data_IF_192997475059
#
_entry.id   IF_192997475059
#
_cell.length_a   1.000
_cell.length_b   1.000
_cell.length_c   1.000
_cell.angle_alpha   90.00
_cell.angle_beta   90.00
_cell.angle_gamma   90.00
#
_symmetry.space_group_name_H-M   'P 1'
#
loop_
_entity.id
_entity.type
_entity.pdbx_description
1 polymer ?
#
# COMPACT_ATOMS: atom_id res chain seq x y z
N UNK A 1 -34.81 12.40 13.24
CA UNK A 1 -34.17 11.86 12.31
C UNK A 1 -32.87 12.16 12.70
N UNK A 2 -32.05 10.95 12.92
CA UNK A 2 -30.45 10.52 13.75
C UNK A 2 -29.62 12.06 12.73
N UNK A 3 -29.15 12.69 13.04
CA UNK A 3 -28.19 13.69 12.38
C UNK A 3 -27.26 12.94 11.45
N UNK A 4 -27.06 12.68 10.06
CA UNK A 4 -26.41 12.04 9.61
C UNK A 4 -24.84 12.24 9.94
N UNK A 5 -24.14 11.36 9.79
CA UNK A 5 -22.48 10.95 10.18
C UNK A 5 -22.04 11.96 9.27
N UNK A 6 -21.73 13.14 9.62
CA UNK A 6 -21.32 13.72 8.13
C UNK A 6 -19.77 13.97 8.16
N UNK A 7 -18.91 13.05 7.35
CA UNK A 7 -17.26 13.08 7.72
C UNK A 7 -16.67 14.09 7.35
N UNK A 8 -15.43 13.93 7.58
CA UNK A 8 -15.17 15.88 7.85
C UNK A 8 -13.97 15.80 6.66
N UNK A 9 -13.80 16.05 5.76
CA UNK A 9 -12.58 16.11 4.70
C UNK A 9 -11.55 16.95 5.31
N UNK A 10 -10.17 16.14 4.63
CA UNK A 10 -9.08 16.69 4.49
C UNK A 10 -9.19 18.29 4.26
N UNK A 11 -8.20 19.88 4.72
CA UNK A 11 -7.68 20.88 3.90
C UNK A 11 -6.79 20.52 3.25
N UNK A 12 -5.84 19.89 3.45
CA UNK A 12 -4.62 19.28 2.70
C UNK A 12 -5.03 18.08 1.70
N UNK A 13 -6.44 17.72 1.49
CA UNK A 13 -6.93 16.90 0.60
C UNK A 13 -6.45 17.82 -0.96
N UNK A 14 -6.78 19.23 -1.03
CA UNK A 14 -6.09 19.71 -1.98
C UNK A 14 -4.50 19.73 -2.41
N UNK A 15 -3.80 19.96 -1.27
CA UNK A 15 -2.78 19.58 -1.59
C UNK A 15 -2.22 18.39 -2.11
N UNK A 16 -3.05 17.02 -1.25
CA UNK A 16 -3.03 15.59 -1.78
C UNK A 16 -3.06 15.73 -3.46
N UNK A 17 -4.18 16.12 -4.33
CA UNK A 17 -4.80 16.24 -4.72
C UNK A 17 -3.71 16.82 -6.28
N UNK A 18 -2.73 17.67 -5.91
CA UNK A 18 -2.07 18.58 -6.38
C UNK A 18 -1.18 18.36 -6.62
N UNK A 19 0.03 17.54 -5.35
CA UNK A 19 0.84 16.65 -5.37
C UNK A 19 0.83 15.42 -6.79
N UNK A 20 -0.06 14.25 -6.48
CA UNK A 20 -0.38 13.46 -7.04
C UNK A 20 -0.81 13.87 -8.44
N UNK A 21 -1.20 14.91 -8.54
CA UNK A 21 -1.33 15.17 -9.85
C UNK A 21 -0.20 15.49 -11.03
N UNK A 22 0.95 16.69 -9.88
CA UNK A 22 2.39 16.75 -10.71
C UNK A 22 3.04 15.76 -10.76
N UNK A 23 3.02 14.53 -9.97
CA UNK A 23 3.15 13.35 -9.81
C UNK A 23 2.88 12.44 -11.54
N UNK A 24 1.74 12.47 -11.48
CA UNK A 24 1.59 11.53 -12.53
C UNK A 24 1.77 12.71 -14.05
N UNK A 25 1.82 13.96 -13.75
CA UNK A 25 1.92 14.40 -15.22
C UNK A 25 3.94 14.54 -15.17
N UNK A 26 4.27 14.58 -14.04
CA UNK A 26 5.73 13.94 -14.97
C UNK A 26 5.93 12.68 -15.30
N UNK A 27 5.34 11.82 -14.82
CA UNK A 27 5.39 10.28 -15.43
C UNK A 27 4.89 10.73 -16.74
N UNK A 28 4.08 11.03 -17.01
CA UNK A 28 3.16 10.72 -18.63
C UNK A 28 4.08 11.53 -19.65
N UNK A 29 5.06 12.55 -18.91
CA UNK A 29 5.79 13.93 -19.67
C UNK A 29 7.30 13.37 -19.78
N UNK A 30 7.64 11.96 -19.01
CA UNK A 30 9.15 11.75 -18.50
C UNK A 30 9.21 11.58 -19.82
N UNK A 31 9.31 10.88 -21.55
CA UNK A 31 9.74 11.03 -22.30
C UNK A 31 10.72 12.61 -23.03
N UNK A 32 9.79 13.64 -22.26
CA UNK A 32 10.20 14.91 -23.07
C UNK A 32 11.51 15.46 -21.45
N UNK A 33 11.77 15.37 -20.93
CA UNK A 33 12.10 15.74 -19.87
C UNK A 33 13.15 14.84 -19.20
N UNK A 34 13.24 13.70 -19.41
CA UNK A 34 13.80 12.48 -18.84
C UNK A 34 15.07 12.35 -19.75
N UNK A 35 14.51 11.85 -21.07
CA UNK A 35 15.97 11.80 -22.01
C UNK A 35 16.68 12.76 -21.96
N UNK A 36 16.39 14.11 -22.15
CA UNK A 36 17.61 15.24 -21.94
C UNK A 36 18.34 15.48 -20.13
N UNK A 37 18.10 14.94 -19.41
CA UNK A 37 18.14 15.24 -17.84
C UNK A 37 18.99 13.76 -17.54
N UNK A 38 18.89 12.29 -18.40
CA UNK A 38 19.36 11.02 -18.37
C UNK A 38 18.83 10.62 -17.04
N UNK A 39 17.29 10.45 -16.92
CA UNK A 39 16.55 9.73 -15.74
C UNK A 39 15.94 9.09 -16.36
N UNK A 40 15.57 7.63 -16.25
CA UNK A 40 14.86 6.52 -16.92
C UNK A 40 14.37 6.34 -15.82
N UNK A 41 13.09 6.08 -16.74
CA UNK A 41 11.40 5.64 -15.77
C UNK A 41 11.44 4.30 -15.73
N UNK A 42 11.19 4.00 -14.39
CA UNK A 42 11.23 2.41 -14.03
C UNK A 42 9.80 2.15 -13.72
N UNK A 43 9.46 1.12 -14.07
CA UNK A 43 7.93 0.40 -13.13
C UNK A 43 8.33 -0.35 -11.98
N UNK A 44 8.12 -0.13 -11.11
CA UNK A 44 8.62 -0.56 -9.57
C UNK A 44 7.84 -1.60 -8.53
N UNK A 45 7.78 -2.44 -8.45
CA UNK A 45 6.74 -3.17 -7.03
C UNK A 45 6.63 -2.11 -6.09
N UNK A 46 5.27 -1.48 -5.46
CA UNK A 46 5.45 -1.29 -4.33
C UNK A 46 6.59 -1.54 -3.08
N UNK A 47 6.72 -3.10 -3.21
CA UNK A 47 8.45 -3.12 -1.77
C UNK A 47 9.74 -3.53 -2.68
N UNK A 48 9.75 -2.80 -3.64
CA UNK A 48 10.88 -2.69 -4.65
C UNK A 48 11.67 -1.42 -4.00
N UNK A 49 12.81 -1.45 -3.53
CA UNK A 49 14.02 -0.54 -2.90
C UNK A 49 14.32 0.70 -3.95
N UNK A 50 13.39 1.44 -3.37
CA UNK A 50 13.04 3.11 -4.43
C UNK A 50 14.33 3.98 -3.75
N UNK A 51 14.91 3.70 -2.59
CA UNK A 51 16.05 4.52 -2.77
C UNK A 51 17.31 4.28 -3.29
N UNK A 52 17.21 2.99 -3.52
CA UNK A 52 18.73 2.98 -4.30
C UNK A 52 18.58 3.17 -5.74
N UNK A 53 17.19 3.40 -6.40
CA UNK A 53 16.93 4.15 -7.66
C UNK A 53 16.90 5.38 -8.05
N UNK A 54 16.43 5.76 -7.04
CA UNK A 54 16.38 7.30 -6.64
C UNK A 54 17.92 7.94 -6.64
N UNK A 55 18.53 7.26 -6.19
CA UNK A 55 20.14 7.49 -5.52
C UNK A 55 20.94 7.37 -7.68
N UNK A 56 20.39 6.56 -8.31
CA UNK A 56 20.66 6.40 -9.70
C UNK A 56 19.82 7.60 -10.51
N UNK A 57 19.38 8.35 -9.85
CA UNK A 57 18.02 9.17 -10.28
C UNK A 57 16.94 8.69 -11.13
N UNK A 58 16.64 6.81 -11.25
CA UNK A 58 15.26 6.92 -11.46
C UNK A 58 14.05 7.68 -11.27
N UNK A 59 13.60 7.87 -11.69
CA UNK A 59 12.10 7.58 -12.05
C UNK A 59 11.05 6.90 -11.90
N UNK A 60 10.74 6.65 -10.49
CA UNK A 60 9.82 5.24 -10.26
C UNK A 60 8.30 5.54 -10.38
N UNK A 61 7.64 4.66 -11.42
CA UNK A 61 6.21 4.76 -11.28
C UNK A 61 5.42 2.70 -10.87
N UNK A 62 4.42 3.06 -10.34
CA UNK A 62 3.62 1.85 -9.17
C UNK A 62 2.69 1.41 -9.73
N UNK A 63 2.57 0.40 -10.68
CA UNK A 63 1.49 -0.45 -11.50
C UNK A 63 0.89 -0.54 -10.43
N UNK A 64 1.35 -1.14 -9.28
CA UNK A 64 -0.12 -1.57 -8.19
C UNK A 64 -0.86 -0.33 -8.04
N UNK A 65 -0.47 1.14 -7.54
CA UNK A 65 -0.82 2.10 -7.60
C UNK A 65 -1.79 2.60 -8.91
N UNK A 66 -1.13 2.28 -9.81
CA UNK A 66 -2.20 3.11 -10.85
C UNK A 66 -2.55 1.85 -10.94
N UNK A 67 -3.24 0.62 -10.82
CA UNK A 67 -4.36 0.05 -10.29
C UNK A 67 -5.89 0.57 -9.66
N UNK A 68 -4.95 1.01 -8.75
CA UNK A 68 -6.02 1.46 -7.53
C UNK A 68 -6.51 2.78 -7.87
N UNK A 69 -5.90 3.34 -9.21
CA UNK A 69 -6.54 4.74 -9.81
C UNK A 69 -7.79 4.18 -11.02
N UNK A 70 -6.78 2.91 -11.60
CA UNK A 70 -8.13 2.40 -12.15
C UNK A 70 -9.65 1.83 -11.83
N UNK A 71 -9.38 1.39 -10.79
CA UNK A 71 -10.33 1.08 -9.63
C UNK A 71 -11.46 2.10 -9.36
N UNK A 72 -10.52 3.20 -8.65
CA UNK A 72 -11.51 4.27 -8.69
C UNK A 72 -11.92 5.33 -9.67
N UNK A 73 -11.03 5.17 -10.72
CA UNK A 73 -11.78 5.53 -12.20
C UNK A 73 -12.97 4.48 -12.87
N UNK A 74 -13.46 3.96 -12.27
CA UNK A 74 -14.48 2.64 -12.65
C UNK A 74 -14.00 1.80 -14.23
N UNK A 75 -12.27 1.87 -14.57
CA UNK A 75 -12.32 1.20 -15.99
C UNK A 75 -11.88 -0.24 -15.67
N UNK A 76 -11.25 -0.81 -14.47
CA UNK A 76 -10.52 -2.35 -13.89
C UNK A 76 -11.35 -3.34 -14.53
N UNK A 77 -12.87 -3.01 -14.42
CA UNK A 77 -13.60 -4.47 -15.38
C UNK A 77 -13.21 -4.71 -16.91
N UNK A 78 -13.45 -3.85 -17.59
CA UNK A 78 -13.09 -3.45 -19.14
C UNK A 78 -11.61 -3.96 -19.15
N UNK A 79 -10.79 -3.65 -18.44
CA UNK A 79 -9.26 -3.28 -18.56
C UNK A 79 -8.98 -5.38 -18.12
N UNK A 80 -9.72 -5.65 -17.09
CA UNK A 80 -9.33 -7.05 -16.96
C UNK A 80 -9.60 -7.83 -18.02
N UNK A 81 -11.00 -7.57 -18.39
CA UNK A 81 -11.73 -8.14 -19.42
C UNK A 81 -10.84 -7.94 -20.66
N UNK A 82 -9.91 -7.21 -20.97
CA UNK A 82 -9.20 -6.81 -22.35
C UNK A 82 -7.96 -7.75 -21.66
N UNK A 83 -7.31 -8.03 -20.42
CA UNK A 83 -6.32 -8.99 -20.34
C UNK A 83 -7.05 -10.43 -20.31
N UNK A 84 -8.20 -10.67 -19.91
CA UNK A 84 -8.63 -12.28 -19.98
C UNK A 84 -9.15 -12.70 -21.52
N UNK A 85 -9.70 -11.72 -22.39
CA UNK A 85 -9.51 -11.90 -23.74
C UNK A 85 -7.69 -12.12 -24.47
N UNK A 86 -7.08 -11.94 -23.73
CA UNK A 86 -5.25 -12.15 -24.37
C UNK A 86 -4.96 -13.48 -23.62
N UNK A 87 -5.98 -14.22 -22.61
CA UNK A 87 -5.48 -15.64 -21.84
C UNK A 87 -5.23 -15.10 -20.62
N UNK A 88 -4.63 -14.28 -19.84
CA UNK A 88 -4.86 -13.94 -18.46
C UNK A 88 -5.72 -14.56 -17.84
N UNK A 89 -5.59 -15.64 -16.83
CA UNK A 89 -6.63 -15.86 -16.34
C UNK A 89 -7.54 -14.95 -15.13
N UNK A 90 -8.73 -15.28 -14.77
CA UNK A 90 -9.51 -14.04 -13.87
C UNK A 90 -8.70 -14.54 -12.25
N UNK A 91 -8.05 -15.61 -12.27
CA UNK A 91 -7.75 -16.07 -11.06
C UNK A 91 -6.42 -14.98 -10.75
N UNK A 92 -6.09 -14.30 -11.53
CA UNK A 92 -4.58 -13.51 -11.57
C UNK A 92 -5.07 -12.42 -10.56
N UNK A 93 -4.44 -11.65 -10.34
CA UNK A 93 -4.47 -10.54 -9.39
C UNK A 93 -4.90 -9.18 -10.23
N UNK A 94 -6.12 -8.73 -9.84
CA UNK A 94 -6.84 -7.40 -10.73
C UNK A 94 -5.94 -6.34 -10.88
N UNK A 95 -5.16 -5.81 -9.79
CA UNK A 95 -3.94 -5.30 -10.51
C UNK A 95 -3.25 -5.40 -11.57
N UNK A 96 -2.24 -6.62 -11.28
CA UNK A 96 -2.14 -7.20 -12.82
C UNK A 96 -2.70 -6.97 -14.07
N UNK A 97 -4.06 -7.71 -13.84
CA UNK A 97 -4.87 -7.79 -15.22
C UNK A 97 -4.93 -6.55 -15.53
N UNK A 98 -5.85 -5.10 -14.45
CA UNK A 98 -6.20 -4.31 -14.93
C UNK A 98 -4.58 -3.68 -15.96
N UNK A 99 -3.85 -3.67 -15.31
CA UNK A 99 -2.43 -3.29 -16.09
C UNK A 99 -2.08 -3.57 -17.19
N UNK A 100 -2.10 -5.09 -17.24
CA UNK A 100 -1.74 -5.56 -18.95
C UNK A 100 -2.72 -5.02 -19.64
N UNK A 101 -4.13 -4.84 -18.94
CA UNK A 101 -5.22 -4.44 -20.14
C UNK A 101 -5.23 -2.81 -20.22
N UNK A 102 -4.59 -2.38 -19.45
CA UNK A 102 -4.30 -0.92 -19.73
C UNK A 102 -3.05 -0.55 -21.05
N UNK A 103 -2.47 -1.82 -21.14
CA UNK A 103 -1.40 -1.52 -22.11
C UNK A 103 -1.85 -2.22 -23.41
N UNK A 104 -2.65 -3.01 -23.26
CA UNK A 104 -3.61 -3.57 -24.66
C UNK A 104 -4.73 -2.72 -25.13
N UNK A 105 -4.92 -2.18 -23.91
CA UNK A 105 -6.43 -0.98 -24.49
C UNK A 105 -6.09 0.09 -23.46
N UNK A 106 -5.46 1.25 -24.23
CA UNK A 106 -4.80 1.97 -23.37
C UNK A 106 -6.43 2.96 -23.66
N UNK A 107 -6.75 3.40 -24.42
CA UNK A 107 -8.45 3.99 -24.95
C UNK A 107 -9.15 3.44 -23.68
N UNK A 108 -9.22 2.28 -23.18
CA UNK A 108 -9.96 2.32 -21.73
C UNK A 108 -9.26 2.56 -20.39
N UNK A 109 -8.04 2.71 -20.69
CA UNK A 109 -7.26 3.59 -19.43
C UNK A 109 -7.24 4.65 -18.82
N UNK A 110 -7.40 5.08 -17.70
CA UNK A 110 -6.95 6.28 -17.14
C UNK A 110 -5.69 6.93 -17.43
N UNK A 111 -5.82 8.36 -17.77
CA UNK A 111 -4.25 8.96 -18.71
C UNK A 111 -3.71 8.09 -19.89
N UNK A 112 -4.22 6.96 -20.22
CA UNK A 112 -3.85 6.24 -21.69
C UNK A 112 -2.88 5.51 -21.24
N UNK A 113 -3.25 4.91 -19.95
CA UNK A 113 -2.49 3.74 -19.59
C UNK A 113 -0.82 4.69 -18.82
N UNK A 114 0.12 3.54 -18.39
CA UNK A 114 1.29 4.14 -17.79
C UNK A 114 2.24 4.55 -19.25
N UNK A 115 3.05 5.47 -18.91
CA UNK A 115 4.05 5.92 -20.00
C UNK A 115 5.69 4.15 -20.10
N UNK A 116 5.53 4.14 -21.06
CA UNK A 116 6.68 2.87 -21.20
C UNK A 116 7.95 2.93 -20.41
N UNK A 117 7.94 2.51 -19.21
CA UNK A 117 9.72 2.28 -18.91
C UNK A 117 10.77 2.09 -19.58
N UNK A 118 11.73 2.49 -19.25
CA UNK A 118 12.80 2.17 -19.65
C UNK A 118 13.52 0.68 -19.34
N UNK A 119 13.10 0.83 -17.81
CA UNK A 119 13.33 -0.58 -16.89
C UNK A 119 12.20 -1.16 -16.16
N UNK A 120 12.22 -2.41 -15.21
CA UNK A 120 11.63 -2.88 -14.93
C UNK A 120 12.34 -3.49 -13.37
N UNK A 121 11.92 -3.09 -12.08
CA UNK A 121 12.39 -3.65 -10.99
C UNK A 121 11.25 -4.23 -10.09
N UNK A 122 11.40 -5.17 -10.11
CA UNK A 122 10.25 -6.30 -8.63
C UNK A 122 11.35 -6.32 -7.73
N UNK A 123 10.13 -6.63 -6.63
CA UNK A 123 10.97 -7.33 -5.48
C UNK A 123 9.62 -8.38 -4.57
N UNK A 124 9.94 -9.26 -4.73
CA UNK A 124 9.03 -10.07 -4.48
C UNK A 124 8.45 -10.12 -2.77
N UNK A 125 8.86 -9.18 -2.05
CA UNK A 125 8.44 -9.08 -0.64
C UNK A 125 7.08 -8.61 0.00
N UNK A 126 6.33 -8.54 -1.41
CA UNK A 126 5.25 -8.17 -1.54
C UNK A 126 4.06 -9.85 -1.41
N UNK A 127 4.93 -10.24 -2.89
CA UNK A 127 3.98 -11.23 -3.20
C UNK A 127 4.51 -11.96 -4.08
N UNK A 128 4.33 -13.48 -5.13
CA UNK A 128 5.35 -14.21 -5.57
C UNK A 128 4.49 -13.57 -6.92
N UNK A 129 3.31 -13.20 -6.75
CA UNK A 129 2.47 -13.09 -8.51
C UNK A 129 3.49 -12.13 -8.94
N UNK A 130 3.86 -11.03 -8.13
CA UNK A 130 4.95 -9.89 -8.88
C UNK A 130 6.17 -10.51 -10.02
N UNK A 131 6.57 -11.45 -9.41
CA UNK A 131 7.63 -12.36 -10.15
C UNK A 131 7.13 -12.27 -12.26
N UNK A 132 6.34 -13.28 -11.82
CA UNK A 132 5.48 -13.62 -12.85
C UNK A 132 4.83 -12.33 -14.05
N UNK A 133 4.19 -11.64 -13.07
CA UNK A 133 3.95 -10.26 -14.17
C UNK A 133 4.83 -9.40 -14.44
N UNK A 134 6.26 -9.21 -13.90
CA UNK A 134 6.72 -8.08 -14.06
C UNK A 134 7.58 -8.96 -15.30
N UNK A 135 8.01 -10.42 -15.36
CA UNK A 135 8.53 -11.54 -16.51
C UNK A 135 7.45 -11.02 -17.57
N UNK A 136 6.66 -11.00 -17.33
CA UNK A 136 5.00 -11.16 -19.14
C UNK A 136 5.56 -9.09 -19.25
N UNK A 137 5.34 -8.46 -18.39
CA UNK A 137 5.57 -7.31 -18.39
C UNK A 137 7.17 -6.81 -19.48
N UNK A 138 7.92 -7.72 -18.90
CA UNK A 138 9.50 -7.31 -19.73
C UNK A 138 9.42 -8.24 -21.53
N UNK A 139 8.52 -9.14 -21.02
CA UNK A 139 8.30 -9.88 -22.58
C UNK A 139 7.54 -8.76 -23.45
N UNK A 140 6.67 -7.88 -23.31
CA UNK A 140 5.65 -7.31 -23.88
C UNK A 140 5.88 -5.84 -24.11
N UNK A 141 7.12 -5.73 -23.15
CA UNK A 141 7.31 -4.10 -23.26
C UNK A 141 9.16 -4.10 -23.88
N UNK A 142 9.40 -5.83 -24.17
CA UNK A 142 11.10 -5.46 -24.66
C UNK A 142 11.92 -4.69 -23.66
N UNK A 143 12.43 -4.74 -22.28
CA UNK A 143 12.93 -3.66 -21.86
C UNK A 143 13.42 -5.02 -20.50
N UNK A 144 14.46 -4.22 -19.79
CA UNK A 144 15.47 -4.77 -18.92
C UNK A 144 14.68 -5.06 -17.63
N UNK A 145 14.50 -6.25 -16.73
CA UNK A 145 13.91 -6.43 -15.60
C UNK A 145 15.03 -6.93 -14.64
N UNK A 146 15.26 -6.29 -13.71
CA UNK A 146 15.89 -6.53 -12.41
C UNK A 146 15.02 -6.42 -11.14
N UNK A 147 15.84 -7.91 -10.46
CA UNK A 147 14.70 -9.07 -9.43
C UNK A 147 15.61 -8.60 -8.13
N UNK A 148 15.08 -8.16 -7.20
CA UNK A 148 15.20 -8.37 -5.56
C UNK A 148 14.28 -9.35 -5.40
N UNK A 149 14.89 -10.49 -4.52
CA UNK A 149 14.09 -11.70 -4.18
C UNK A 149 14.82 -11.86 -2.75
N UNK A 150 13.76 -11.73 -2.22
CA UNK A 150 13.61 -11.92 -0.43
C UNK A 150 12.94 -12.80 0.11
N UNK A 151 13.57 -14.04 0.58
CA UNK A 151 12.78 -15.49 1.69
C UNK A 151 12.29 -14.77 2.11
N UNK A 152 11.15 -15.41 2.44
CA UNK A 152 10.20 -16.35 3.19
C UNK A 152 10.76 -16.27 4.84
N UNK A 153 10.52 -15.34 6.05
CA UNK A 153 10.74 -15.18 6.86
C UNK A 153 9.70 -16.26 8.04
N UNK A 154 9.81 -17.50 8.68
CA UNK A 154 9.16 -18.15 9.53
C UNK A 154 9.53 -17.82 10.67
N UNK A 155 10.48 -17.23 10.88
CA UNK A 155 10.75 -16.47 12.32
C UNK A 155 11.66 -15.43 12.43
N UNK A 156 12.65 -15.20 12.81
CA UNK A 156 13.40 -13.72 13.03
C UNK A 156 14.37 -14.04 11.99
N UNK A 157 14.52 -12.82 11.19
CA UNK A 157 15.90 -12.97 10.27
C UNK A 157 16.96 -13.36 10.78
N UNK A 158 17.66 -14.41 9.81
CA UNK A 158 18.80 -14.73 9.87
C UNK A 158 19.43 -13.95 9.33
N UNK A 159 21.56 -14.13 9.75
CA UNK A 159 22.28 -13.38 8.80
C UNK A 159 22.62 -13.79 7.73
N UNK A 160 21.72 -15.05 7.45
CA UNK A 160 21.94 -15.94 5.77
C UNK A 160 20.94 -14.64 5.31
N UNK A 161 19.66 -14.97 5.34
CA UNK A 161 18.41 -13.91 4.82
C UNK A 161 19.30 -12.61 4.43
N UNK A 162 19.60 -11.82 5.73
CA UNK A 162 20.13 -10.50 5.23
C UNK A 162 21.36 -10.43 4.24
N UNK A 163 21.99 -11.30 4.63
CA UNK A 163 23.32 -11.31 3.60
C UNK A 163 22.81 -12.16 1.45
N UNK A 164 21.89 -12.39 1.76
CA UNK A 164 21.98 -12.71 0.29
C UNK A 164 21.03 -11.85 -0.08
N UNK A 165 20.00 -11.09 1.00
CA UNK A 165 19.22 -9.95 -0.29
C UNK A 165 20.67 -8.93 0.13
N UNK A 166 21.41 -8.56 0.53
CA UNK A 166 22.54 -8.01 0.65
C UNK A 166 23.73 -7.88 -0.88
N UNK A 167 23.62 -9.45 -0.93
CA UNK A 167 24.51 -9.57 -2.25
C UNK A 167 23.70 -9.42 -3.55
N UNK A 168 22.37 -9.09 -3.36
CA UNK A 168 21.91 -9.40 -4.60
C UNK A 168 21.61 -7.53 -4.71
N UNK A 169 21.42 -6.40 -3.49
CA UNK A 169 21.56 -5.39 -3.60
C UNK A 169 23.00 -4.80 -4.16
N UNK A 170 23.73 -5.53 -3.95
CA UNK A 170 25.23 -5.03 -4.45
C UNK A 170 25.59 -5.23 -6.19
N UNK A 171 24.87 -6.65 -6.49
CA UNK A 171 24.10 -6.86 -7.72
C UNK A 171 23.76 -6.13 -8.97
N UNK A 172 22.47 -5.38 -7.91
CA UNK A 172 21.69 -4.64 -8.55
C UNK A 172 22.26 -3.28 -8.65
N UNK A 173 23.24 -3.08 -8.05
CA UNK A 173 23.86 -1.74 -7.84
C UNK A 173 24.77 -1.53 -9.16
N UNK A 174 25.58 -2.79 -9.45
CA UNK A 174 26.29 -2.91 -10.43
C UNK A 174 25.39 -2.74 -11.93
N UNK A 175 23.99 -3.36 -11.51
CA UNK A 175 23.28 -3.51 -12.85
C UNK A 175 23.19 -1.42 -13.89
N UNK A 176 22.83 -1.43 -12.01
CA UNK A 176 22.15 0.15 -12.01
C UNK A 176 23.23 1.04 -13.01
N UNK A 177 24.61 0.53 -12.35
CA UNK A 177 25.60 1.50 -12.87
C UNK A 177 25.81 1.63 -14.38
N UNK A 178 25.44 0.34 -14.88
CA UNK A 178 25.37 -0.22 -16.54
C UNK A 178 24.19 0.49 -17.22
N UNK A 179 23.23 0.17 -16.75
CA UNK A 179 22.01 1.05 -17.59
C UNK A 179 22.02 2.27 -17.45
N UNK A 180 22.56 3.00 -16.27
CA UNK A 180 22.12 4.62 -15.91
C UNK A 180 23.30 5.02 -16.87
N UNK A 181 24.52 4.63 -16.58
CA UNK A 181 26.18 4.99 -17.02
C UNK A 181 26.31 6.06 -15.73
N UNK A 182 26.10 6.05 -14.61
CA UNK A 182 26.64 6.55 -13.40
C UNK A 182 26.70 5.37 -12.62
N UNK A 183 28.27 5.94 -11.61
CA UNK A 183 28.77 5.17 -10.70
C UNK A 183 27.69 5.37 -9.48
N UNK A 184 27.75 5.07 -8.40
CA UNK A 184 26.86 5.02 -7.04
C UNK A 184 27.59 6.16 -6.42
N UNK A 185 26.62 6.88 -6.28
CA UNK A 185 26.71 8.03 -5.27
C UNK A 185 26.51 7.91 -3.51
N UNK A 186 27.44 7.30 -3.03
CA UNK A 186 27.10 7.58 -1.84
C UNK A 186 26.54 8.06 -0.76
N UNK A 187 26.66 9.62 -1.19
CA UNK A 187 26.24 11.00 -0.46
C UNK A 187 24.89 10.95 -0.91
N UNK A 188 24.08 10.61 -2.33
CA UNK A 188 23.18 10.58 -2.55
C UNK A 188 22.52 9.76 -1.81
N UNK A 189 22.71 8.14 -1.98
CA UNK A 189 22.28 7.46 -1.36
C UNK A 189 21.74 7.42 0.18
N UNK A 190 23.00 7.68 0.55
CA UNK A 190 22.48 8.08 2.05
C UNK A 190 21.43 9.36 2.02
N UNK A 191 21.62 10.46 1.27
CA UNK A 191 20.31 11.34 1.27
C UNK A 191 18.83 10.79 0.90
N UNK A 192 18.81 9.89 0.13
CA UNK A 192 17.12 9.59 0.19
C UNK A 192 16.88 8.83 1.39
N UNK A 193 17.96 7.79 1.89
CA UNK A 193 17.73 6.92 2.63
C UNK A 193 17.54 8.19 3.89
N UNK A 194 18.04 9.03 4.53
CA UNK A 194 17.64 10.32 4.95
C UNK A 194 15.84 10.59 4.86
N UNK A 195 15.85 10.91 4.03
CA UNK A 195 14.37 11.40 3.40
C UNK A 195 13.47 10.17 3.31
N UNK A 196 13.80 9.28 3.55
CA UNK A 196 13.26 7.93 3.47
C UNK A 196 12.87 7.09 4.47
N UNK A 197 13.85 7.71 5.17
CA UNK A 197 13.96 7.37 7.00
C UNK A 197 12.52 8.72 7.46
N UNK A 198 13.33 9.74 7.33
CA UNK A 198 12.04 11.36 7.71
C UNK A 198 10.68 11.10 6.90
N UNK A 199 10.35 10.48 5.94
CA UNK A 199 8.89 10.68 5.78
C UNK A 199 8.17 9.27 6.00
N UNK A 200 8.79 8.19 6.54
CA UNK A 200 8.20 6.92 6.70
C UNK A 200 8.03 7.14 8.58
N UNK A 201 8.86 7.92 9.25
CA UNK A 201 8.23 8.42 10.55
C UNK A 201 7.20 9.72 10.79
N UNK A 202 7.72 10.34 9.69
CA UNK A 202 6.13 11.23 9.93
C UNK A 202 5.02 10.46 9.18
N UNK A 203 4.53 9.37 8.43
CA UNK A 203 3.95 8.61 7.97
C UNK A 203 3.25 7.62 9.29
N UNK A 204 4.51 6.94 10.35
CA UNK A 204 4.15 6.37 11.45
C UNK A 204 3.33 6.96 12.65
N UNK A 205 3.87 8.56 12.38
CA UNK A 205 3.15 9.07 13.30
C UNK A 205 1.70 9.87 13.14
N UNK A 206 1.77 10.13 12.15
CA UNK A 206 0.45 10.67 11.61
C UNK A 206 -0.72 9.02 12.12
N UNK A 207 -0.27 8.02 11.96
CA UNK A 207 -1.25 6.90 12.15
C UNK A 207 -1.24 6.77 13.96
N UNK A 208 -0.14 6.67 14.37
CA UNK A 208 0.22 7.10 15.87
C UNK A 208 -1.00 7.98 16.50
N UNK A 209 -1.17 9.03 15.76
CA UNK A 209 -2.63 9.66 16.37
C UNK A 209 -3.84 9.57 16.25
N UNK A 210 -4.09 8.42 15.49
CA UNK A 210 -5.53 7.61 15.54
C UNK A 210 -5.56 6.90 17.12
N UNK A 211 -4.59 7.17 17.69
CA UNK A 211 -4.95 6.39 19.12
C UNK A 211 -5.87 7.24 20.11
N UNK A 212 -5.98 8.44 19.42
CA UNK A 212 -6.79 9.84 20.76
C UNK A 212 -8.26 9.24 20.61
N UNK A 213 -9.14 9.45 21.15
CA UNK A 213 -10.59 9.28 21.52
C UNK A 213 -11.50 10.57 21.36
N UNK A 214 -11.99 10.83 20.47
CA UNK A 214 -12.43 10.15 18.99
C UNK A 214 -10.99 10.41 18.10
N UNK A 215 -11.36 9.20 17.28
CA UNK A 215 -10.01 8.69 16.62
C UNK A 215 -10.00 10.12 15.46
N UNK A 216 -8.97 11.27 15.13
CA UNK A 216 -8.96 12.26 14.00
C UNK A 216 -9.05 11.26 12.64
N UNK A 217 -8.52 10.29 12.40
CA UNK A 217 -8.69 9.43 10.66
C UNK A 217 -9.62 8.22 11.31
N UNK A 218 -9.86 8.06 9.81
CA UNK A 218 -10.94 6.90 9.64
C UNK A 218 -9.78 5.63 8.85
N UNK A 219 -10.35 4.60 8.40
CA UNK A 219 -9.48 3.69 7.67
C UNK A 219 -9.43 3.97 5.75
N UNK A 220 -10.80 4.82 5.09
CA UNK A 220 -10.59 5.73 4.27
C UNK A 220 -9.54 6.88 3.89
N UNK A 221 -9.24 7.50 5.21
CA UNK A 221 -8.38 8.56 5.29
C UNK A 221 -7.12 7.74 5.37
N UNK A 222 -6.61 6.63 5.68
CA UNK A 222 -5.26 6.15 6.10
C UNK A 222 -4.94 6.00 4.45
N UNK A 223 -5.85 4.97 3.81
CA UNK A 223 -5.64 4.38 2.53
C UNK A 223 -5.50 5.74 1.62
N UNK A 224 -6.30 6.81 1.39
CA UNK A 224 -6.12 7.52 0.73
C UNK A 224 -4.36 8.49 0.84
N UNK A 225 -4.21 8.72 2.28
CA UNK A 225 -3.38 9.55 2.37
C UNK A 225 -1.79 8.60 2.64
N UNK A 226 -2.43 7.77 2.01
CA UNK A 226 -0.90 6.69 1.52
C UNK A 226 -0.44 6.96 0.29
N UNK A 227 -0.73 7.67 -0.59
CA UNK A 227 -0.70 7.89 -1.78
C UNK A 227 1.12 8.56 -2.01
N UNK A 228 0.95 9.44 -1.16
CA UNK A 228 2.55 9.67 -1.31
C UNK A 228 3.53 8.63 -0.58
N UNK A 229 3.53 8.38 0.10
CA UNK A 229 4.80 7.27 0.92
C UNK A 229 4.97 6.39 -0.30
N UNK A 230 4.03 5.76 -0.89
CA UNK A 230 4.02 4.78 -2.35
C UNK A 230 4.59 5.15 -3.24
N UNK A 231 4.34 6.49 -3.53
CA UNK A 231 4.83 7.25 -5.08
C UNK A 231 6.35 7.64 -4.86
N UNK A 232 6.49 8.76 -3.79
CA UNK A 232 6.91 9.75 -3.30
C UNK A 232 8.11 9.19 -2.18
N UNK A 233 7.75 8.12 -1.77
CA UNK A 233 8.70 8.02 -0.78
C UNK A 233 10.40 8.62 -1.03
N UNK A 234 11.36 9.10 -0.60
CA UNK A 234 12.17 10.04 -0.53
C UNK A 234 12.24 11.05 -1.03
N UNK A 235 11.28 11.43 -1.27
CA UNK A 235 11.76 13.20 -2.08
C UNK A 235 10.83 14.36 -0.66
N UNK A 236 11.58 15.24 -0.60
CA UNK A 236 11.27 16.27 0.02
C UNK A 236 9.81 17.24 -0.26
N UNK A 237 9.10 16.64 -1.53
CA UNK A 237 7.45 16.71 -1.63
C UNK A 237 6.56 16.09 -1.13
N UNK A 238 6.79 14.60 -0.54
CA UNK A 238 6.41 14.20 0.21
C UNK A 238 6.84 14.22 1.91
N UNK A 239 7.49 14.40 2.39
CA UNK A 239 7.99 15.35 3.49
C UNK A 239 7.30 16.11 3.72
N UNK A 240 7.06 17.29 3.29
CA UNK A 240 6.57 18.85 3.31
C UNK A 240 5.06 18.52 3.22
N UNK A 241 4.80 17.69 2.48
CA UNK A 241 3.06 17.02 2.66
C UNK A 241 2.88 16.18 3.76
N UNK A 242 3.75 15.19 3.87
CA UNK A 242 3.08 14.65 5.67
C UNK A 242 3.54 15.66 7.14
N UNK A 243 4.07 16.65 7.15
CA UNK A 243 4.44 17.70 8.03
C UNK A 243 3.10 17.87 8.36
N UNK A 244 2.17 18.78 6.81
CA UNK A 244 1.25 19.78 6.62
C UNK A 244 -0.22 18.75 7.35
N UNK A 245 0.04 17.26 7.06
CA UNK A 245 -0.41 16.27 7.11
C UNK A 245 -0.72 15.94 8.18
N UNK A 246 0.40 16.00 9.16
CA UNK A 246 0.66 15.69 10.86
C UNK A 246 -0.36 17.20 11.65
N UNK A 247 0.33 18.11 10.86
CA UNK A 247 -0.59 19.77 11.38
C UNK A 247 -1.67 19.36 11.76
N UNK A 248 -2.38 19.18 10.68
CA UNK A 248 -3.50 19.10 10.08
C UNK A 248 -4.51 18.03 11.78
N UNK A 249 -4.09 16.97 11.61
CA UNK A 249 -4.62 15.64 12.16
C UNK A 249 -4.32 16.51 13.73
N UNK A 250 -3.46 16.79 14.02
CA UNK A 250 -2.87 16.94 15.67
C UNK A 250 -3.83 18.13 15.65
N UNK A 251 -4.24 19.05 15.34
CA UNK A 251 -5.09 20.15 15.27
C UNK A 251 -6.31 19.55 15.52
N UNK A 252 -7.13 18.42 14.66
CA UNK A 252 -8.50 17.59 15.17
C UNK A 252 -7.65 17.00 16.94
N UNK A 253 -6.97 16.26 16.72
CA UNK A 253 -6.53 15.54 18.21
C UNK A 253 -6.62 17.10 19.65
N UNK A 254 -6.24 17.94 19.34
CA UNK A 254 -6.59 19.02 20.28
C UNK A 254 -7.40 19.85 20.59
N UNK A 255 -8.54 19.61 19.16
CA UNK A 255 -10.12 19.95 19.31
C UNK A 255 -11.28 18.95 19.83
N UNK A 256 -10.60 17.66 20.22
CA UNK A 256 -11.15 16.46 20.24
C UNK A 256 -12.29 16.35 19.05
N UNK A 257 -11.29 16.42 18.01
CA UNK A 257 -12.76 16.28 16.91
C UNK A 257 -11.78 15.16 15.93
N UNK A 258 -12.83 14.53 16.08
CA UNK A 258 -12.85 12.88 15.02
C UNK A 258 -13.45 13.13 14.05
N UNK A 259 -12.42 12.11 13.05
CA UNK A 259 -13.31 11.61 12.06
C UNK A 259 -14.57 11.31 11.55
N UNK A 260 -15.34 10.98 12.57
CA UNK A 260 -16.88 10.52 12.25
C UNK A 260 -17.09 11.31 13.57
N UNK A 261 -18.63 11.59 13.71
CA UNK A 261 -19.27 12.79 15.19
C UNK A 261 -19.21 12.05 16.63
N UNK A 262 -19.70 10.53 16.23
CA UNK A 262 -19.75 10.03 17.42
C UNK A 262 -19.23 8.30 17.25
N UNK A 263 -17.86 8.34 17.92
CA UNK A 263 -17.07 7.18 17.89
C UNK A 263 -17.50 6.05 19.19
N UNK A 264 -18.27 5.14 18.54
CA UNK A 264 -18.96 3.98 19.59
C UNK A 264 -17.68 2.66 19.28
N UNK A 265 -17.42 2.77 18.35
CA UNK A 265 -16.46 1.20 18.07
C UNK A 265 -15.37 1.66 17.45
N UNK A 266 -14.10 1.06 17.69
CA UNK A 266 -13.09 1.16 17.47
C UNK A 266 -12.83 -0.37 16.44
N UNK A 267 -12.21 -0.08 15.33
CA UNK A 267 -11.75 -1.32 14.29
C UNK A 267 -10.27 -1.09 13.99
N UNK A 268 -9.85 -2.42 13.62
CA UNK A 268 -8.85 -2.69 13.06
C UNK A 268 -9.26 -3.24 11.56
N UNK A 269 -8.50 -2.70 10.39
CA UNK A 269 -8.75 -3.65 8.97
C UNK A 269 -7.44 -4.13 9.10
N UNK A 270 -8.06 -5.83 8.17
CA UNK A 270 -6.60 -6.33 7.37
C UNK A 270 -6.66 -6.18 5.73
N UNK A 271 -5.47 -6.16 5.16
CA UNK A 271 -5.66 -6.50 3.96
C UNK A 271 -6.08 -4.36 3.32
N UNK A 272 -5.89 -4.86 1.82
CA UNK A 272 -5.99 -3.83 0.94
C UNK A 272 -7.43 -3.10 0.78
N UNK A 273 -7.00 -1.98 0.44
CA UNK A 273 -8.95 -1.45 0.53
C UNK A 273 -9.59 -2.12 -0.64
N UNK A 274 -10.51 -1.84 -0.45
CA UNK A 274 -12.15 -2.13 -1.72
C UNK A 274 -11.84 -1.24 -2.76
N UNK A 275 -11.49 -0.56 -3.12
CA UNK A 275 -11.19 0.55 -3.98
C UNK A 275 -12.52 0.75 -4.74
N UNK A 276 -13.45 -0.15 -5.41
CA UNK A 276 -14.50 0.24 -6.18
C UNK A 276 -15.86 0.52 -5.19
N UNK A 277 -15.68 -0.07 -3.89
CA UNK A 277 -16.38 0.59 -3.01
C UNK A 277 -16.21 0.92 -1.71
N UNK A 278 -14.94 1.84 -1.45
CA UNK A 278 -14.22 2.04 -0.73
C UNK A 278 -15.27 2.97 0.62
N UNK A 279 -15.95 3.62 -0.16
CA UNK A 279 -16.90 4.68 1.29
C UNK A 279 -18.27 4.22 1.02
N UNK A 280 -18.68 3.38 0.31
CA UNK A 280 -19.95 2.69 0.35
C UNK A 280 -19.77 1.63 1.40
N UNK A 281 -18.97 0.56 1.59
CA UNK A 281 -18.85 0.06 2.47
C UNK A 281 -17.97 0.09 3.81
N UNK A 282 -17.15 1.49 3.86
CA UNK A 282 -16.82 2.13 5.13
C UNK A 282 -18.41 2.67 5.62
N UNK A 283 -19.34 3.11 5.09
CA UNK A 283 -20.26 3.86 5.54
C UNK A 283 -21.23 3.26 6.26
N UNK A 284 -20.91 1.66 5.97
CA UNK A 284 -22.02 0.56 7.07
C UNK A 284 -21.71 0.63 8.38
N UNK A 285 -20.32 0.96 8.21
CA UNK A 285 -19.81 0.59 9.92
C UNK A 285 -19.88 1.91 10.29
N UNK A 286 -19.71 3.32 9.78
CA UNK A 286 -19.92 4.70 10.21
C UNK A 286 -20.94 5.30 10.74
N UNK A 287 -21.86 4.58 10.11
CA UNK A 287 -23.37 5.07 10.53
C UNK A 287 -24.04 4.30 11.85
N UNK A 288 -23.11 3.18 12.17
CA UNK A 288 -23.33 2.92 13.47
C UNK A 288 -22.31 3.31 14.42
N UNK A 289 -21.62 3.90 14.22
CA UNK A 289 -20.23 4.99 15.01
C UNK A 289 -19.21 3.72 15.13
N UNK A 290 -19.08 3.23 14.17
CA UNK A 290 -17.73 2.41 14.07
C UNK A 290 -16.39 3.27 13.45
N UNK A 291 -15.51 3.18 13.80
CA UNK A 291 -14.14 3.71 13.38
C UNK A 291 -13.12 2.77 13.18
N UNK A 292 -12.43 2.35 11.97
CA UNK A 292 -10.91 1.95 11.62
C UNK A 292 -10.28 2.74 11.93
N UNK A 293 -9.68 2.97 13.13
CA UNK A 293 -8.47 3.24 13.42
C UNK A 293 -7.07 3.04 13.37
N UNK A 294 -7.26 2.16 12.74
CA UNK A 294 -5.60 1.67 11.82
C UNK A 294 -5.98 0.39 10.95
N UNK A 295 -4.95 -0.09 11.01
CA UNK A 295 -4.79 -1.46 9.87
C UNK A 295 -3.49 -1.71 9.36
N UNK A 296 -3.74 -3.28 8.81
CA UNK A 296 -2.45 -4.08 8.45
C UNK A 296 -1.38 -3.30 7.29
N UNK A 297 -2.47 -2.77 5.94
CA UNK A 297 -2.41 -2.46 5.06
C UNK A 297 -1.26 -1.07 4.79
N UNK A 298 -1.88 0.20 5.08
CA UNK A 298 -1.46 1.06 5.21
C UNK A 298 0.13 1.22 6.42
N UNK A 299 0.05 0.44 7.15
CA UNK A 299 1.06 0.16 8.34
C UNK A 299 1.96 -0.28 7.90
N UNK A 300 2.07 -1.02 6.22
CA UNK A 300 3.10 -2.04 5.72
C UNK A 300 4.09 -0.66 5.19
N UNK A 301 4.15 0.82 5.01
CA UNK A 301 4.62 2.09 5.18
C UNK A 301 5.34 2.66 6.52
N UNK A 302 4.67 1.88 7.34
CA UNK A 302 5.35 2.45 8.33
C UNK A 302 6.52 2.27 8.88
N UNK A 303 7.30 1.10 8.53
CA UNK A 303 8.66 0.27 8.53
C UNK A 303 9.93 1.19 8.65
N UNK A 304 10.46 1.45 9.92
CA UNK A 304 11.46 2.20 10.11
C UNK A 304 12.83 1.89 9.49
N UNK A 305 13.78 2.27 8.42
CA UNK A 305 14.69 1.82 8.23
C UNK A 305 15.56 1.27 9.26
N UNK A 306 16.08 0.09 8.79
CA UNK A 306 17.64 -0.63 9.86
C UNK A 306 18.53 0.21 10.33
N UNK A 307 19.26 0.38 11.47
CA UNK A 307 20.43 0.80 11.41
C UNK A 307 21.61 0.40 10.64
N UNK A 308 22.45 1.14 10.49
CA UNK A 308 23.93 0.81 9.53
C UNK A 308 24.31 1.23 8.33
N UNK A 309 25.09 0.81 7.71
CA UNK A 309 25.42 0.61 5.91
C UNK A 309 24.13 1.02 5.10
N UNK A 310 23.66 1.61 4.11
CA UNK A 310 22.97 2.34 3.32
C UNK A 310 22.56 0.56 2.88
N UNK A 311 23.08 -0.22 1.91
CA UNK A 311 22.59 -1.07 1.60
C UNK A 311 22.54 -2.46 3.02
N UNK A 312 23.28 -2.46 3.77
CA UNK A 312 23.17 -3.37 4.74
C UNK A 312 21.79 -3.32 5.68
N UNK A 313 21.29 -1.67 5.58
CA UNK A 313 19.58 -1.35 6.32
C UNK A 313 18.81 -1.21 4.93
N UNK A 314 19.14 -1.60 3.93
CA UNK A 314 17.68 -1.89 3.11
C UNK A 314 17.97 -3.31 3.07
N UNK A 315 18.89 -4.08 2.68
CA UNK A 315 18.75 -5.43 2.91
C UNK A 315 17.79 -6.19 4.06
N UNK A 316 17.92 -5.45 5.23
CA UNK A 316 17.61 -5.77 6.31
C UNK A 316 16.12 -5.53 6.41
N UNK A 317 15.71 -4.80 5.98
CA UNK A 317 14.41 -3.98 6.21
C UNK A 317 13.25 -4.19 4.83
N UNK A 318 13.68 -4.52 3.55
CA UNK A 318 13.40 -5.03 2.31
C UNK A 318 12.95 -6.30 3.03
N UNK A 319 13.85 -7.01 3.77
CA UNK A 319 13.31 -8.67 3.68
C UNK A 319 12.15 -8.86 5.06
N UNK A 320 12.16 -7.91 5.99
CA UNK A 320 11.02 -7.91 6.96
C UNK A 320 9.85 -7.08 6.73
N UNK A 321 9.56 -7.00 5.37
CA UNK A 321 8.57 -6.42 5.54
C UNK A 321 6.66 -7.62 5.62
N UNK A 322 5.93 -6.98 6.25
CA UNK A 322 4.90 -8.12 6.96
C UNK A 322 4.50 -8.72 6.36
N UNK A 323 4.34 -8.74 4.88
CA UNK A 323 3.74 -9.94 3.83
C UNK A 323 4.35 -11.04 3.63
N UNK A 324 5.87 -11.07 4.06
CA UNK A 324 6.92 -11.80 3.53
C UNK A 324 7.22 -12.50 5.38
N UNK A 325 6.63 -12.91 6.28
CA UNK A 325 6.58 -12.90 7.53
C UNK A 325 5.60 -14.23 7.68
N UNK A 326 6.04 -15.00 8.92
CA UNK A 326 4.89 -15.80 9.02
C UNK A 326 3.55 -15.48 9.84
N UNK A 327 2.59 -16.72 9.65
CA UNK A 327 1.52 -16.16 10.11
C UNK A 327 1.25 -15.56 11.56
N UNK A 328 2.03 -16.77 12.17
CA UNK A 328 2.23 -16.30 13.89
C UNK A 328 2.84 -14.87 14.07
N UNK A 329 3.70 -14.40 13.23
CA UNK A 329 4.27 -12.92 13.17
C UNK A 329 3.03 -12.31 12.81
N UNK A 330 2.41 -12.01 12.10
CA UNK A 330 1.32 -11.44 11.31
C UNK A 330 0.09 -11.64 12.46
N UNK A 331 -0.24 -12.53 13.13
CA UNK A 331 -1.35 -12.95 14.02
C UNK A 331 -0.97 -11.58 15.38
N UNK A 332 0.68 -11.77 15.74
CA UNK A 332 1.40 -11.03 17.15
C UNK A 332 1.28 -9.43 16.82
N UNK A 333 1.42 -9.19 15.34
CA UNK A 333 1.08 -7.88 14.82
C UNK A 333 0.11 -6.98 14.93
N UNK A 334 -1.20 -8.00 14.87
CA UNK A 334 -2.51 -7.80 14.47
C UNK A 334 -3.18 -7.71 16.02
N UNK A 335 -2.64 -8.66 16.39
CA UNK A 335 -2.90 -8.34 18.41
C UNK A 335 -2.55 -7.20 19.30
N UNK A 336 -1.30 -6.22 18.71
CA UNK A 336 -0.40 -5.23 18.43
C UNK A 336 -1.34 -4.21 18.73
N UNK A 337 -1.92 -3.82 17.22
CA UNK A 337 -2.28 -3.10 16.81
C UNK A 337 -4.08 -3.15 17.66
N UNK A 338 -4.54 -4.23 17.82
CA UNK A 338 -6.03 -4.13 18.44
C UNK A 338 -5.49 -3.67 20.09
N UNK A 339 -4.76 -3.85 20.56
CA UNK A 339 -4.09 -3.47 22.23
C UNK A 339 -3.25 -2.23 22.05
N UNK A 340 -3.03 -1.60 21.67
CA UNK A 340 -2.64 -0.52 21.28
C UNK A 340 -3.24 0.87 20.89
N UNK A 341 -4.18 0.42 19.79
CA UNK A 341 -5.27 1.06 19.67
C UNK A 341 -6.89 1.38 19.94
N UNK A 342 -6.59 0.11 21.59
CA UNK A 342 -7.98 0.26 22.09
C UNK A 342 -9.38 -0.38 21.03
N UNK A 343 -9.15 -1.11 20.25
CA UNK A 343 -10.17 -1.98 19.54
C UNK A 343 -10.97 -2.99 20.05
N UNK A 344 -12.11 -2.63 19.82
CA UNK A 344 -13.36 -3.46 19.90
C UNK A 344 -13.75 -4.75 19.12
N UNK A 345 -13.05 -4.40 17.69
CA UNK A 345 -13.57 -5.48 17.04
C UNK A 345 -12.53 -5.54 15.67
N UNK A 346 -12.21 -6.68 14.76
CA UNK A 346 -10.98 -6.04 13.40
C UNK A 346 -12.50 -6.57 12.61
N UNK A 347 -11.45 -6.12 11.50
CA UNK A 347 -12.52 -6.86 10.12
C UNK A 347 -11.51 -7.07 8.90
N UNK A 348 -11.43 -8.29 8.10
CA UNK A 348 -10.24 -9.10 7.87
C UNK A 348 -10.82 -9.06 6.21
N UNK A 349 -10.44 -8.03 5.02
CA UNK A 349 -10.85 -8.11 3.81
C UNK A 349 -10.12 -10.08 2.97
N UNK A 350 -10.89 -10.54 3.45
CA UNK A 350 -10.15 -12.07 2.08
C UNK A 350 -10.84 -11.18 0.65
N UNK A 351 -9.44 -11.10 0.51
CA UNK A 351 -9.17 -10.38 -0.99
C UNK A 351 -9.16 -11.68 -2.32
N UNK A 352 -9.39 -11.44 -2.91
CA UNK A 352 -10.03 -12.86 -4.00
C UNK A 352 -8.58 -12.61 -4.63
N UNK A 353 -7.51 -11.56 -5.23
CA UNK A 353 -6.94 -11.20 -5.69
C UNK A 353 -5.25 -11.28 -4.88
N UNK A 354 -5.22 -10.92 -3.66
CA UNK A 354 -4.19 -11.15 -2.69
C UNK A 354 -3.80 -12.14 -1.54
N UNK A 355 -3.50 -13.26 -2.38
CA UNK A 355 -3.34 -14.62 -2.08
C UNK A 355 -2.59 -15.00 -0.71
N UNK A 356 -1.04 -14.04 -0.65
CA UNK A 356 -0.96 -13.65 0.41
C UNK A 356 -1.20 -13.61 1.92
N UNK A 357 -2.06 -12.29 2.01
CA UNK A 357 -2.97 -12.00 2.86
C UNK A 357 -3.99 -13.26 2.69
N UNK A 358 -4.91 -12.86 1.96
CA UNK A 358 -6.30 -13.51 2.04
C UNK A 358 -5.90 -15.34 2.69
N UNK A 359 -5.16 -16.28 2.20
CA UNK A 359 -4.88 -17.46 2.65
C UNK A 359 -4.56 -18.62 3.82
N UNK A 360 -4.13 -16.74 4.79
CA UNK A 360 -3.51 -17.39 6.26
C UNK A 360 -4.73 -16.71 7.32
N UNK A 361 -5.68 -15.87 6.34
CA UNK A 361 -6.29 -14.97 7.62
C UNK A 361 -7.27 -15.88 8.97
N UNK A 362 -8.10 -17.15 8.26
CA UNK A 362 -8.43 -17.92 9.31
C UNK A 362 -7.47 -18.55 10.30
N UNK A 363 -6.37 -18.67 9.75
CA UNK A 363 -5.33 -19.12 11.20
C UNK A 363 -4.90 -17.78 12.01
N UNK A 364 -4.97 -17.04 11.27
CA UNK A 364 -4.46 -15.82 12.33
C UNK A 364 -5.83 -15.34 13.22
N UNK A 365 -6.97 -14.67 12.64
CA UNK A 365 -8.25 -14.81 12.69
C UNK A 365 -8.68 -15.66 14.57
N UNK A 366 -8.21 -16.92 14.21
CA UNK A 366 -8.57 -17.69 15.45
C UNK A 366 -7.44 -17.25 16.39
N UNK A 367 -6.43 -17.18 16.08
CA UNK A 367 -5.30 -17.14 17.33
C UNK A 367 -5.79 -16.18 18.44
N UNK A 368 -5.57 -14.77 17.27
CA UNK A 368 -6.26 -13.29 17.29
C UNK A 368 -7.29 -13.59 18.57
N UNK A 369 -8.36 -13.90 17.86
CA UNK A 369 -10.11 -14.11 18.95
C UNK A 369 -9.77 -14.50 20.34
N UNK A 370 -8.28 -15.65 20.49
CA UNK A 370 -8.37 -16.47 21.23
C UNK A 370 -7.63 -15.54 22.32
N UNK A 371 -6.19 -15.18 21.67
CA UNK A 371 -5.80 -13.99 22.48
C UNK A 371 -5.92 -12.54 23.19
N UNK A 372 -7.05 -12.25 22.83
CA UNK A 372 -7.73 -10.90 23.11
C UNK A 372 -9.35 -10.73 23.18
N UNK A 373 -9.98 -12.08 22.96
CA UNK A 373 -11.40 -12.22 23.14
C UNK A 373 -11.64 -10.93 22.02
N UNK A 374 -11.66 -10.08 20.95
CA UNK A 374 -11.78 -9.28 19.83
C UNK A 374 -12.65 -10.18 18.99
N UNK A 375 -13.49 -9.78 19.01
CA UNK A 375 -14.29 -10.42 17.38
C UNK A 375 -13.90 -9.86 16.17
N UNK A 376 -13.76 -10.62 15.49
CA UNK A 376 -12.92 -10.68 14.15
C UNK A 376 -14.08 -11.08 13.01
N UNK A 377 -14.57 -10.22 11.69
CA UNK A 377 -15.37 -9.98 11.01
C UNK A 377 -14.13 -10.31 9.36
N UNK A 378 -14.71 -11.50 8.99
CA UNK A 378 -14.12 -11.83 7.74
C UNK A 378 -15.04 -11.48 6.34
N UNK A 379 -14.39 -10.36 5.38
CA UNK A 379 -15.87 -10.34 4.28
C UNK A 379 -14.84 -10.52 2.89
N UNK A 380 -15.69 -11.35 1.97
CA UNK A 380 -15.08 -11.50 0.67
C UNK A 380 -14.70 -10.43 -0.54
N UNK A 381 -14.07 -9.89 -1.07
CA UNK A 381 -14.03 -8.89 -1.98
C UNK A 381 -12.75 -9.26 -2.74
N UNK A 382 -12.81 -8.18 -3.90
CA UNK A 382 -11.22 -7.70 -4.48
C UNK A 382 -11.09 -6.42 -4.15
N UNK A 383 -9.62 -5.88 -4.36
CA UNK A 383 -9.46 -4.92 -4.46
C UNK A 383 -9.80 -3.65 -5.26
N UNK A 384 -9.45 -4.22 -6.74
CA UNK A 384 -10.28 -3.46 -7.68
C UNK A 384 -11.07 -4.13 -9.11
N UNK A 385 -11.13 -4.99 -8.74
CA UNK A 385 -12.35 -5.88 -9.72
C UNK A 385 -13.81 -5.99 -9.15
N UNK A 386 -14.82 -4.99 -9.26
CA UNK A 386 -15.80 -5.30 -8.86
C UNK A 386 -16.59 -6.12 -8.98
N UNK A 387 -16.62 -6.94 -10.15
CA UNK A 387 -17.10 -8.09 -9.91
C UNK A 387 -17.19 -9.65 -8.62
N UNK A 388 -16.52 -9.14 -8.45
CA UNK A 388 -16.00 -9.92 -7.16
C UNK A 388 -16.37 -9.26 -5.85
N UNK A 389 -18.00 -8.97 -5.51
CA UNK A 389 -18.37 -8.15 -4.56
C UNK A 389 -19.66 -7.99 -4.54
N UNK A 390 -20.37 -9.07 -3.36
CA UNK A 390 -21.65 -8.50 -3.07
C UNK A 390 -22.39 -8.28 -2.58
N UNK A 391 -23.22 -6.90 -2.67
CA UNK A 391 -23.58 -5.81 -1.41
C UNK A 391 -24.30 -6.61 -0.60
N UNK A 392 -25.25 -7.64 -0.37
CA UNK A 392 -26.08 -7.72 0.35
C UNK A 392 -25.35 -9.12 1.19
N UNK A 393 -24.78 -9.57 0.80
CA UNK A 393 -24.00 -10.88 1.77
C UNK A 393 -23.27 -10.12 2.21
N UNK A 394 -22.31 -9.05 2.26
CA UNK A 394 -21.66 -8.44 3.11
C UNK A 394 -22.47 -7.29 3.50
N UNK A 395 -23.35 -6.52 3.62
CA UNK A 395 -24.17 -5.94 4.56
C UNK A 395 -24.55 -6.34 5.72
N UNK A 396 -25.37 -8.07 5.49
CA UNK A 396 -26.02 -8.90 6.36
C UNK A 396 -24.75 -9.32 7.46
N UNK A 397 -23.66 -9.32 6.96
CA UNK A 397 -22.42 -10.10 7.78
C UNK A 397 -21.62 -8.52 8.85
N UNK A 398 -21.62 -7.58 8.28
CA UNK A 398 -21.81 -6.02 8.86
C UNK A 398 -22.27 -5.60 9.66
N UNK A 399 -24.09 -6.05 9.39
CA UNK A 399 -24.91 -5.74 10.55
C UNK A 399 -24.82 -6.66 11.76
N UNK A 400 -24.95 -8.22 11.46
CA UNK A 400 -24.30 -8.89 12.30
C UNK A 400 -23.33 -8.71 13.23
N UNK A 401 -21.68 -8.84 12.54
CA UNK A 401 -20.70 -8.32 13.18
C UNK A 401 -20.76 -6.84 14.57
N UNK A 402 -21.89 -5.67 13.98
CA UNK A 402 -21.75 -4.77 14.75
C UNK A 402 -22.70 -4.98 16.49
N UNK A 403 -23.64 -5.53 15.76
CA UNK A 403 -24.96 -6.50 16.88
C UNK A 403 -24.41 -7.36 17.89
N UNK A 404 -23.20 -7.80 17.49
CA UNK A 404 -22.10 -8.76 18.31
C UNK A 404 -21.20 -7.86 19.00
N UNK A 405 -20.64 -6.73 18.56
CA UNK A 405 -19.86 -5.84 19.54
C UNK A 405 -20.69 -4.94 20.01
N UNK A 406 -22.29 -4.73 20.16
CA UNK A 406 -22.73 -3.98 20.98
C UNK A 406 -23.72 -4.55 21.86
N UNK A 407 -23.37 -6.07 21.85
CA UNK A 407 -23.64 -6.79 23.00
C UNK A 407 -22.78 -6.94 24.09
N UNK A 408 -21.02 -6.75 23.05
CA UNK A 408 -20.40 -6.94 24.54
C UNK A 408 -20.27 -5.58 25.02
N UNK A 409 -20.48 -4.22 24.77
CA UNK A 409 -20.09 -3.45 25.16
C UNK A 409 -21.27 -3.23 26.59
#
# INVERSE_FOLDING_TARGET
MPAENKYRPFRVSRDLKKLMAKYYALSRYHRFWGRPLRRRLAWVTSGAPVELLRAFRIHPVYPEQYGAICSTAKATEKLCQAAEAAGYSQDLCSYARSHIGSILRPDLAPMQGLPKPDLLVACNNICGTVLKWYEALARMLQVPLLVLDTPYLPGEMTDHAKKYVLEQLRTMTAQLESLTGRARDDRELGRQMARSAEMTKLWREIRELARAHPSPLNGPDLFIQMAPIVALRGTQEGIDYYRKLKEEIGERVSQGQGAIQKENFRLVWDNIAIWPNLFSFTKMFTQRGACFVTDTYSGGWAVELAPGDPLESLAATYTEVFLNRSPDFRARQMIELIRDFGADGFVMHSNRSCKPYSLVQEVIRRRVVRETGVPGLVVEADMADPRAYAEEPVRNRVEAFLETLAAQK
#
